data_IF_748340730703
#
_entry.id   IF_748340730703
#
_cell.length_a   1.000
_cell.length_b   1.000
_cell.length_c   1.000
_cell.angle_alpha   90.00
_cell.angle_beta   90.00
_cell.angle_gamma   90.00
#
_symmetry.space_group_name_H-M   'P 1'
#
loop_
_entity.id
_entity.type
_entity.pdbx_description
1 polymer ?
#
# COMPACT_ATOMS: atom_id res chain seq x y z
N UNK A 1 28.20 2.66 -7.38
CA UNK A 1 26.98 2.91 -8.51
C UNK A 1 26.02 1.47 -7.51
N UNK A 2 26.49 0.43 -8.36
CA UNK A 2 26.36 -1.11 -8.49
C UNK A 2 25.67 -1.50 -7.08
N UNK A 3 26.45 -1.11 -5.95
CA UNK A 3 26.22 -1.44 -4.76
C UNK A 3 24.86 -0.90 -4.10
N UNK A 4 24.45 0.45 -4.17
CA UNK A 4 23.69 1.56 -4.35
C UNK A 4 22.47 1.29 -4.70
N UNK A 5 22.35 0.62 -5.64
CA UNK A 5 21.15 -0.13 -6.48
C UNK A 5 20.59 -0.95 -6.69
N UNK A 6 21.80 -2.35 -5.66
CA UNK A 6 21.27 -3.16 -5.12
C UNK A 6 20.73 -3.15 -3.62
N UNK A 7 20.95 -2.72 -3.12
CA UNK A 7 20.47 -2.20 -1.76
C UNK A 7 19.20 -1.34 -2.09
N UNK A 8 18.43 -0.72 -3.13
CA UNK A 8 17.57 0.02 -3.18
C UNK A 8 16.46 -1.10 -3.59
N UNK A 9 17.22 -2.11 -4.47
CA UNK A 9 16.64 -3.47 -5.55
C UNK A 9 15.91 -4.16 -4.34
N UNK A 10 16.65 -4.27 -3.45
CA UNK A 10 16.51 -5.69 -2.09
C UNK A 10 15.15 -4.89 -1.07
N UNK A 11 15.52 -3.54 -1.27
CA UNK A 11 14.57 -3.01 0.08
C UNK A 11 12.79 -3.12 -0.76
N UNK A 12 13.05 -2.53 -1.75
CA UNK A 12 11.49 -2.35 -3.20
C UNK A 12 11.34 -3.84 -2.92
N UNK A 13 11.93 -4.72 -3.53
CA UNK A 13 11.57 -6.42 -3.36
C UNK A 13 11.01 -6.61 -1.79
N UNK A 14 11.41 -6.39 -1.03
CA UNK A 14 11.12 -6.57 0.17
C UNK A 14 9.90 -6.53 0.71
N UNK A 15 9.26 -4.82 0.29
CA UNK A 15 7.85 -4.21 0.26
C UNK A 15 6.95 -5.15 -0.64
N UNK A 16 7.34 -5.61 -1.69
CA UNK A 16 6.22 -6.34 -2.38
C UNK A 16 6.14 -7.67 -1.92
N UNK A 17 6.95 -8.41 -1.45
CA UNK A 17 7.23 -9.87 -0.76
C UNK A 17 5.97 -9.85 1.21
N UNK A 18 6.08 -8.19 1.32
CA UNK A 18 5.39 -8.28 2.53
C UNK A 18 4.14 -9.23 2.72
N UNK A 19 3.75 -9.69 3.39
CA UNK A 19 2.22 -9.89 3.80
C UNK A 19 1.33 -8.90 3.59
N UNK A 20 -0.08 -9.41 3.02
CA UNK A 20 -1.02 -8.65 2.66
C UNK A 20 -1.82 -7.32 4.27
N UNK A 21 -1.28 -6.06 3.94
CA UNK A 21 -2.17 -5.48 4.61
C UNK A 21 -2.72 -5.82 5.40
N UNK A 22 -3.24 -6.14 6.60
CA UNK A 22 -4.34 -6.74 7.60
C UNK A 22 -5.34 -5.74 7.47
N UNK A 23 -6.52 -5.66 7.10
CA UNK A 23 -7.27 -4.66 7.07
C UNK A 23 -7.78 -4.14 8.31
N UNK A 24 -7.84 -2.94 8.44
CA UNK A 24 -8.26 -1.99 9.40
C UNK A 24 -9.40 -1.11 9.25
N UNK A 25 -10.47 -0.35 10.06
CA UNK A 25 -11.33 0.11 10.16
C UNK A 25 -11.25 1.36 8.92
N UNK A 26 -10.30 1.86 9.38
CA UNK A 26 -9.49 3.11 8.19
C UNK A 26 -9.71 2.68 6.65
N UNK A 27 -9.03 1.39 6.71
CA UNK A 27 -9.20 0.91 5.42
C UNK A 27 -10.74 0.47 4.65
N UNK A 28 -11.78 0.22 5.35
CA UNK A 28 -12.86 0.30 5.28
C UNK A 28 -13.65 1.31 4.99
N UNK A 29 -13.47 2.31 5.87
CA UNK A 29 -14.31 3.24 5.74
C UNK A 29 -13.61 4.06 4.56
N UNK A 30 -12.45 4.33 4.12
CA UNK A 30 -11.53 4.99 2.87
C UNK A 30 -12.58 4.02 1.53
N UNK A 31 -12.61 2.56 1.54
CA UNK A 31 -13.06 1.46 0.32
C UNK A 31 -14.69 2.18 0.51
N UNK A 32 -15.62 2.07 1.20
CA UNK A 32 -16.84 2.36 1.16
C UNK A 32 -17.49 3.88 0.78
N UNK A 33 -16.07 4.64 1.42
CA UNK A 33 -16.58 5.96 0.47
C UNK A 33 -16.00 6.55 -0.80
N UNK A 34 -15.28 5.23 -1.53
CA UNK A 34 -14.72 5.59 -2.83
C UNK A 34 -15.96 5.15 -3.35
N UNK A 35 -16.75 4.54 -3.12
CA UNK A 35 -17.95 3.66 -3.69
C UNK A 35 -18.95 4.51 -3.92
N UNK A 36 -19.58 4.47 -5.02
CA UNK A 36 -20.92 5.35 -5.74
C UNK A 36 -22.24 4.85 -4.50
N UNK A 37 -22.88 5.65 -4.72
CA UNK A 37 -24.43 4.92 -4.38
C UNK A 37 -25.02 3.76 -5.16
N UNK A 38 -25.84 2.83 -4.94
CA UNK A 38 -26.06 2.64 -3.12
C UNK A 38 -24.96 1.41 -2.79
N UNK A 39 -24.10 1.25 -3.01
CA UNK A 39 -23.63 0.60 -2.86
C UNK A 39 -22.69 0.78 -1.70
N UNK A 40 -22.31 2.13 -1.78
CA UNK A 40 -21.89 2.86 -0.18
C UNK A 40 -22.85 2.71 0.82
N UNK A 41 -24.30 2.98 0.73
CA UNK A 41 -24.97 2.63 2.05
C UNK A 41 -25.39 1.20 2.17
N UNK A 42 -25.33 0.34 1.27
CA UNK A 42 -25.00 -1.47 1.55
C UNK A 42 -23.79 -1.95 2.72
N UNK A 43 -23.34 -1.37 2.11
CA UNK A 43 -21.87 -1.65 2.70
C UNK A 43 -21.49 -0.87 3.75
N UNK A 44 -21.79 0.26 4.27
CA UNK A 44 -21.87 1.08 5.54
C UNK A 44 -23.00 0.35 6.67
N UNK A 45 -24.03 -0.28 6.13
CA UNK A 45 -24.88 -1.02 7.00
C UNK A 45 -24.37 -2.36 7.39
N UNK A 46 -23.55 -3.02 6.02
CA UNK A 46 -23.02 -4.64 6.80
C UNK A 46 -21.74 -3.98 7.85
N UNK A 47 -21.01 -3.31 7.82
CA UNK A 47 -20.47 -2.76 8.48
C UNK A 47 -19.28 -3.81 8.80
N UNK A 48 -17.50 -3.10 9.25
CA UNK A 48 -16.43 -3.26 8.79
C UNK A 48 -16.46 -5.20 8.99
N UNK A 49 -17.06 -5.52 10.25
CA UNK A 49 -16.82 -7.17 10.81
C UNK A 49 -17.24 -7.69 10.05
N UNK A 50 -18.26 -7.75 9.15
CA UNK A 50 -18.77 -8.86 7.97
C UNK A 50 -17.65 -8.05 6.31
N UNK A 51 -17.47 -6.99 6.60
CA UNK A 51 -16.63 -6.83 5.51
C UNK A 51 -15.08 -7.11 5.14
N UNK A 52 -14.51 -7.07 6.85
CA UNK A 52 -12.95 -7.38 6.69
C UNK A 52 -12.36 -8.53 6.08
N UNK A 53 -13.05 -9.45 5.77
CA UNK A 53 -12.50 -10.83 4.76
C UNK A 53 -12.86 -10.49 3.01
N UNK A 54 -13.48 -9.45 3.09
CA UNK A 54 -14.13 -9.66 1.41
C UNK A 54 -13.20 -9.10 0.53
N UNK A 55 -13.03 -9.93 -0.90
CA UNK A 55 -12.54 -9.48 -1.69
C UNK A 55 -12.24 -8.34 -1.97
N UNK A 56 -12.98 -7.54 -2.46
CA UNK A 56 -13.05 -6.48 -2.69
C UNK A 56 -12.54 -5.53 -1.54
N UNK A 57 -12.26 -4.96 -0.39
CA UNK A 57 -11.42 -4.59 0.68
C UNK A 57 -10.14 -4.85 0.34
N UNK A 58 -9.50 -6.64 -0.10
CA UNK A 58 -8.44 -6.99 0.54
C UNK A 58 -7.64 -6.30 -0.90
N UNK A 59 -8.41 -6.37 -2.25
CA UNK A 59 -8.14 -5.47 -3.35
C UNK A 59 -7.72 -4.47 -3.24
N UNK A 60 -8.44 -3.50 -2.64
CA UNK A 60 -8.36 -2.12 -2.14
C UNK A 60 -7.14 -1.41 -1.41
N UNK A 61 -7.23 -2.49 -0.40
CA UNK A 61 -5.96 -2.11 0.32
C UNK A 61 -4.57 -2.24 -0.46
N UNK A 62 -4.41 -3.66 -1.29
CA UNK A 62 -3.59 -3.81 -2.34
C UNK A 62 -3.14 -2.99 -3.18
N UNK A 63 -4.19 -2.19 -3.46
CA UNK A 63 -3.90 -1.30 -4.84
C UNK A 63 -2.88 0.32 -4.08
N UNK A 64 -4.05 0.20 -2.73
CA UNK A 64 -3.19 1.30 -2.11
C UNK A 64 -1.45 1.27 -1.74
N UNK A 65 -1.32 -0.08 -1.05
CA UNK A 65 -0.02 -0.82 -1.04
C UNK A 65 0.86 0.08 -2.05
N UNK A 66 0.75 0.65 -2.96
CA UNK A 66 2.21 1.41 -3.43
C UNK A 66 2.25 2.34 -2.89
N UNK A 67 0.62 3.13 -2.82
CA UNK A 67 1.36 4.60 -1.92
C UNK A 67 2.08 4.19 -0.62
N UNK A 68 1.98 3.09 0.14
CA UNK A 68 2.86 3.10 1.34
C UNK A 68 4.49 2.58 1.00
N UNK A 69 4.71 2.36 -0.10
CA UNK A 69 6.18 2.03 -0.68
C UNK A 69 7.03 3.27 -0.64
N UNK A 70 6.71 4.77 -0.36
CA UNK A 70 7.30 5.73 -0.20
C UNK A 70 7.83 5.34 1.42
N UNK A 71 6.73 5.77 2.04
CA UNK A 71 6.94 6.09 3.48
C UNK A 71 7.90 4.20 4.28
N UNK A 72 7.48 3.63 3.40
CA UNK A 72 8.44 2.15 3.39
C UNK A 72 9.58 2.08 3.19
N UNK A 73 9.66 3.02 2.34
CA UNK A 73 11.47 3.09 1.57
C UNK A 73 12.37 4.71 2.15
N UNK A 74 10.95 5.64 3.01
CA UNK A 74 12.04 6.73 3.89
C UNK A 74 12.19 5.64 4.91
N UNK A 75 11.91 4.73 5.66
CA UNK A 75 12.24 4.24 7.21
C UNK A 75 13.42 3.62 6.88
N UNK A 76 13.51 2.70 5.91
CA UNK A 76 14.54 1.72 5.71
C UNK A 76 15.38 1.77 4.87
N UNK A 77 15.69 3.25 3.91
CA UNK A 77 17.06 3.16 3.05
C UNK A 77 17.87 4.13 4.47
N UNK A 78 18.93 4.71 3.78
CA UNK A 78 19.93 5.36 3.83
C UNK A 78 19.14 6.97 3.43
N UNK A 79 19.74 7.93 4.18
CA UNK A 79 18.97 9.17 3.73
C UNK A 79 19.19 9.44 2.25
N UNK A 80 20.81 8.90 1.78
CA UNK A 80 21.23 8.92 0.59
C UNK A 80 20.59 8.36 -0.12
N UNK A 81 20.40 6.96 -0.01
CA UNK A 81 20.07 5.49 -0.90
C UNK A 81 18.21 6.22 -1.21
N UNK A 82 17.84 6.81 -0.23
CA UNK A 82 16.21 6.97 -0.22
C UNK A 82 16.02 8.32 -1.64
N UNK A 83 16.89 9.37 -1.42
CA UNK A 83 17.57 10.23 -2.09
C UNK A 83 17.38 10.09 -3.63
N UNK A 84 18.50 9.37 -3.84
CA UNK A 84 18.55 8.13 -5.00
C UNK A 84 17.48 7.81 -5.28
N UNK A 85 16.85 7.07 -4.32
CA UNK A 85 15.24 5.72 -4.86
C UNK A 85 14.38 7.18 -5.48
N UNK A 86 14.46 8.34 -4.86
CA UNK A 86 12.82 9.25 -4.88
C UNK A 86 13.35 10.14 -6.06
N UNK A 87 14.80 10.59 -6.57
CA UNK A 87 15.08 11.32 -8.26
C UNK A 87 14.85 9.94 -9.09
N UNK A 88 14.67 8.84 -9.21
CA UNK A 88 15.07 7.94 -9.99
C UNK A 88 13.53 6.90 -9.86
N UNK A 89 12.78 7.15 -9.30
CA UNK A 89 11.07 6.40 -8.86
C UNK A 89 10.66 5.90 -10.09
N UNK A 90 10.57 6.34 -10.93
CA UNK A 90 10.15 5.85 -12.31
C UNK A 90 10.57 4.64 -12.90
N UNK A 91 11.69 4.11 -12.27
CA UNK A 91 12.77 2.92 -12.83
C UNK A 91 12.11 1.70 -12.04
N UNK A 92 11.46 2.12 -10.84
CA UNK A 92 10.99 1.21 -9.33
C UNK A 92 9.44 0.77 -9.35
N UNK A 93 8.86 1.56 -10.02
CA UNK A 93 7.22 1.54 -10.30
C UNK A 93 6.75 0.67 -11.30
#
# INVERSE_FOLDING_TARGET
MDEQLLRIRRTTSRFFELPPVEPEPRHFNDWVNSMKEPLRTMFRRLGYNQCKSLPGLCHFIMERKDEGLQEYMMRHLSPQDYRFWKEHRSQWC
#
